data_IF_618874504494
#
_entry.id   IF_618874504494
#
_cell.length_a   1.000
_cell.length_b   1.000
_cell.length_c   1.000
_cell.angle_alpha   90.00
_cell.angle_beta   90.00
_cell.angle_gamma   90.00
#
_symmetry.space_group_name_H-M   'P 1'
#
loop_
_entity.id
_entity.type
_entity.pdbx_description
1 polymer ?
#
# COMPACT_ATOMS: atom_id res chain seq x y z
N UNK A 1 -19.76 -40.30 37.51
CA UNK A 1 -20.58 -39.82 37.05
C UNK A 1 -19.40 -38.58 35.74
N UNK A 2 -18.99 -39.26 35.05
CA UNK A 2 -18.09 -38.61 34.12
C UNK A 2 -18.69 -37.64 32.98
N UNK A 3 -18.37 -36.36 32.70
CA UNK A 3 -19.10 -35.47 32.07
C UNK A 3 -18.81 -36.35 30.81
N UNK A 4 -19.74 -35.97 29.79
CA UNK A 4 -20.36 -36.97 28.47
C UNK A 4 -19.21 -36.27 27.58
N UNK A 5 -18.20 -36.31 27.17
CA UNK A 5 -17.57 -35.15 26.02
C UNK A 5 -18.45 -35.13 24.65
N UNK A 6 -18.90 -34.01 24.71
CA UNK A 6 -19.54 -33.77 23.03
C UNK A 6 -18.55 -33.44 22.24
N UNK A 7 -19.47 -34.95 21.46
CA UNK A 7 -18.45 -35.11 20.70
C UNK A 7 -18.86 -34.47 19.13
N UNK A 8 -17.79 -33.49 18.29
CA UNK A 8 -18.04 -32.49 17.52
C UNK A 8 -18.39 -33.12 16.54
N UNK A 9 -19.85 -33.48 15.83
CA UNK A 9 -19.90 -33.95 14.47
C UNK A 9 -20.19 -32.70 13.74
N UNK A 10 -18.89 -32.83 12.28
CA UNK A 10 -19.27 -31.67 11.33
C UNK A 10 -20.75 -31.59 10.87
N UNK A 11 -20.93 -30.87 10.87
CA UNK A 11 -22.73 -29.94 9.74
C UNK A 11 -22.75 -30.70 8.18
N UNK A 12 -23.03 -31.51 8.31
CA UNK A 12 -23.51 -32.09 6.90
C UNK A 12 -24.14 -30.57 6.02
N UNK A 13 -24.16 -30.87 4.73
CA UNK A 13 -24.77 -30.03 3.65
C UNK A 13 -26.41 -29.71 4.11
N UNK A 14 -27.10 -30.84 4.65
CA UNK A 14 -28.16 -31.30 4.80
C UNK A 14 -28.76 -30.16 5.96
N UNK A 15 -27.98 -29.98 7.07
CA UNK A 15 -27.93 -29.75 8.26
C UNK A 15 -28.05 -27.95 8.12
N UNK A 16 -27.24 -27.48 7.07
CA UNK A 16 -27.24 -26.02 6.73
C UNK A 16 -28.46 -25.67 6.01
N UNK A 17 -29.03 -26.69 5.29
CA UNK A 17 -30.18 -26.42 4.34
C UNK A 17 -31.81 -26.58 5.54
N UNK A 18 -31.84 -26.98 6.54
CA UNK A 18 -32.60 -27.02 7.47
C UNK A 18 -32.38 -25.80 8.04
N UNK A 19 -31.37 -25.42 8.74
CA UNK A 19 -30.85 -24.02 9.38
C UNK A 19 -31.33 -23.11 8.43
N UNK A 20 -31.21 -22.89 7.41
CA UNK A 20 -31.39 -22.01 6.48
C UNK A 20 -33.21 -22.04 6.32
N UNK A 21 -34.22 -22.78 6.86
CA UNK A 21 -35.41 -22.98 6.71
C UNK A 21 -35.73 -22.55 8.51
N UNK A 22 -35.18 -21.70 9.35
CA UNK A 22 -35.27 -21.47 10.78
C UNK A 22 -35.45 -20.03 10.99
N UNK A 23 -36.35 -19.37 11.61
CA UNK A 23 -36.50 -17.97 11.69
C UNK A 23 -35.28 -17.15 12.45
N UNK A 24 -34.95 -16.41 11.62
CA UNK A 24 -33.44 -15.28 11.86
C UNK A 24 -33.81 -14.84 13.97
N UNK A 25 -34.20 -15.06 14.05
CA UNK A 25 -34.05 -15.02 15.84
C UNK A 25 -34.60 -16.33 17.04
N UNK A 26 -33.98 -17.52 16.09
CA UNK A 26 -33.98 -18.74 16.65
C UNK A 26 -32.31 -18.63 17.69
N UNK A 27 -32.69 -19.08 18.67
CA UNK A 27 -31.28 -19.12 19.68
C UNK A 27 -30.03 -19.76 18.13
N UNK A 28 -30.76 -21.15 17.84
CA UNK A 28 -29.94 -21.93 17.09
C UNK A 28 -29.39 -21.51 15.95
N UNK A 29 -29.87 -20.27 15.24
CA UNK A 29 -29.57 -19.55 14.23
C UNK A 29 -28.40 -18.58 14.58
N UNK A 30 -28.57 -17.63 15.60
CA UNK A 30 -27.56 -17.11 15.88
C UNK A 30 -26.38 -17.71 16.20
N UNK A 31 -26.60 -18.81 16.94
CA UNK A 31 -25.24 -19.64 17.59
C UNK A 31 -24.70 -20.27 16.13
N UNK A 32 -25.43 -20.39 15.20
CA UNK A 32 -24.44 -21.24 13.94
C UNK A 32 -24.16 -19.40 13.48
N UNK A 33 -24.71 -19.00 13.01
CA UNK A 33 -24.28 -17.23 12.42
C UNK A 33 -22.72 -17.36 13.18
N UNK A 34 -22.47 -17.01 14.70
CA UNK A 34 -21.57 -16.94 15.56
C UNK A 34 -20.72 -17.79 15.60
N UNK A 35 -20.87 -18.90 15.20
CA UNK A 35 -19.92 -20.11 14.69
C UNK A 35 -19.41 -20.10 13.32
N UNK A 36 -20.21 -19.76 12.19
CA UNK A 36 -19.60 -18.80 11.16
C UNK A 36 -18.65 -17.91 11.00
N UNK A 37 -19.39 -16.47 11.87
CA UNK A 37 -18.29 -15.55 12.20
C UNK A 37 -16.94 -16.07 12.85
N UNK A 38 -16.81 -16.30 13.52
CA UNK A 38 -15.89 -17.36 14.31
C UNK A 38 -14.65 -17.41 13.15
N UNK A 39 -15.36 -18.78 12.10
CA UNK A 39 -14.25 -19.47 11.44
C UNK A 39 -14.04 -18.38 10.13
N UNK A 40 -15.19 -17.50 9.86
CA UNK A 40 -14.68 -16.06 9.08
C UNK A 40 -13.70 -15.32 9.41
N UNK A 41 -13.46 -15.17 10.76
CA UNK A 41 -12.51 -13.63 10.93
C UNK A 41 -11.28 -14.58 11.11
N UNK A 42 -11.19 -16.16 11.90
CA UNK A 42 -10.21 -16.78 11.84
C UNK A 42 -9.29 -17.31 10.43
N UNK A 43 -10.16 -17.45 9.71
CA UNK A 43 -9.61 -17.58 8.15
C UNK A 43 -9.29 -16.83 7.64
N UNK A 44 -9.33 -15.07 7.81
CA UNK A 44 -9.46 -14.22 7.22
C UNK A 44 -7.94 -13.58 7.94
N UNK A 45 -7.82 -13.63 9.35
CA UNK A 45 -6.67 -13.89 10.17
C UNK A 45 -5.22 -14.66 9.58
N UNK A 46 -5.23 -15.27 9.60
CA UNK A 46 -4.25 -16.51 9.12
C UNK A 46 -3.61 -16.27 7.89
N UNK A 47 -4.95 -15.67 6.98
CA UNK A 47 -4.08 -15.31 5.53
C UNK A 47 -3.48 -13.94 5.14
N UNK A 48 -3.52 -13.26 6.30
CA UNK A 48 -2.98 -11.72 5.88
C UNK A 48 -1.74 -11.66 5.42
N UNK A 49 -1.08 -11.17 4.91
CA UNK A 49 0.16 -10.94 4.24
C UNK A 49 0.27 -9.08 4.00
N UNK A 50 1.28 -8.83 3.56
CA UNK A 50 1.62 -7.37 3.34
C UNK A 50 0.96 -6.94 1.57
N UNK A 51 0.86 -8.05 0.74
CA UNK A 51 0.32 -7.83 -0.39
C UNK A 51 -1.52 -7.65 -0.33
N UNK A 52 -1.98 -8.49 0.33
CA UNK A 52 -3.34 -9.08 0.43
C UNK A 52 -3.67 -8.07 1.70
N UNK A 53 -3.66 -7.46 2.56
CA UNK A 53 -4.05 -6.51 3.51
C UNK A 53 -5.03 -5.63 2.85
N UNK A 54 -4.99 -5.27 1.96
CA UNK A 54 -6.06 -4.47 1.61
C UNK A 54 -7.48 -4.94 1.38
N UNK A 55 -7.21 -5.93 0.64
CA UNK A 55 -8.13 -7.05 0.41
C UNK A 55 -8.84 -7.76 1.23
N UNK A 56 -8.03 -8.11 2.13
CA UNK A 56 -8.41 -8.87 3.89
C UNK A 56 -9.28 -7.83 4.31
N UNK A 57 -8.73 -6.35 4.44
CA UNK A 57 -9.61 -5.57 5.59
C UNK A 57 -11.27 -5.29 4.74
N UNK A 58 -11.44 -5.42 3.42
CA UNK A 58 -12.76 -5.16 3.19
C UNK A 58 -13.50 -6.39 3.20
N UNK A 59 -13.03 -7.72 3.04
CA UNK A 59 -13.28 -8.98 3.63
C UNK A 59 -13.97 -9.31 4.86
N UNK A 60 -12.60 -8.93 5.97
CA UNK A 60 -13.36 -8.75 7.22
C UNK A 60 -15.01 -7.60 7.42
N UNK A 61 -14.34 -6.42 7.28
CA UNK A 61 -15.45 -5.66 7.24
C UNK A 61 -17.17 -5.97 6.64
N UNK A 62 -16.71 -7.49 5.75
CA UNK A 62 -18.33 -7.58 4.91
C UNK A 62 -18.66 -8.85 6.69
N UNK A 63 -18.09 -9.15 7.28
CA UNK A 63 -18.46 -9.69 8.42
C UNK A 63 -18.84 -8.35 9.84
N UNK A 64 -19.83 -8.97 10.72
CA UNK A 64 -19.92 -8.10 11.92
C UNK A 64 -18.92 -8.13 12.83
N UNK A 65 -18.17 -7.12 12.89
CA UNK A 65 -16.28 -6.95 13.32
C UNK A 65 -17.25 -6.61 14.97
N UNK A 66 -18.29 -5.54 14.87
CA UNK A 66 -18.72 -4.99 16.45
C UNK A 66 -18.81 -6.10 17.28
N UNK A 67 -20.17 -6.69 16.50
CA UNK A 67 -20.59 -8.13 17.39
C UNK A 67 -18.99 -9.25 17.24
N UNK A 68 -18.63 -8.99 16.80
CA UNK A 68 -17.31 -10.23 17.06
C UNK A 68 -16.30 -9.69 17.49
N UNK A 69 -16.09 -8.37 18.23
CA UNK A 69 -14.97 -7.47 18.51
C UNK A 69 -13.88 -8.34 19.54
N UNK A 70 -14.73 -8.94 20.36
CA UNK A 70 -13.53 -10.09 20.90
C UNK A 70 -13.36 -10.98 20.58
N UNK A 71 -13.81 -11.41 19.52
CA UNK A 71 -13.35 -13.04 18.63
C UNK A 71 -11.72 -12.39 17.56
N UNK A 72 -12.22 -10.85 17.49
CA UNK A 72 -10.99 -10.37 16.41
C UNK A 72 -9.30 -10.54 16.94
N UNK A 73 -10.11 -9.64 17.86
CA UNK A 73 -8.63 -9.12 19.10
C UNK A 73 -7.95 -10.31 19.52
N UNK A 74 -9.16 -11.77 19.61
CA UNK A 74 -8.35 -12.72 20.83
C UNK A 74 -7.72 -13.54 19.43
N UNK A 75 -8.40 -13.43 17.90
CA UNK A 75 -7.62 -14.61 16.97
C UNK A 75 -6.30 -13.58 16.47
N UNK A 76 -6.06 -12.01 16.64
CA UNK A 76 -4.97 -11.46 16.25
C UNK A 76 -3.67 -11.76 16.99
N UNK A 77 -4.16 -11.94 18.55
CA UNK A 77 -2.93 -11.83 19.36
C UNK A 77 -2.54 -13.37 19.41
N UNK A 78 -3.87 -14.14 19.34
CA UNK A 78 -3.16 -15.80 19.37
C UNK A 78 -2.30 -16.10 17.88
N UNK A 79 -2.86 -15.48 17.00
CA UNK A 79 -1.83 -15.76 15.19
C UNK A 79 -0.98 -14.92 15.56
N UNK A 80 -1.04 -13.95 16.47
CA UNK A 80 0.94 -13.17 16.22
C UNK A 80 1.74 -14.08 17.52
N UNK A 81 1.16 -14.50 18.30
CA UNK A 81 2.17 -14.94 19.39
C UNK A 81 2.27 -16.89 18.36
N UNK A 82 1.66 -17.27 17.96
CA UNK A 82 2.06 -18.51 16.77
C UNK A 82 3.03 -18.22 15.59
N UNK A 83 3.16 -16.67 15.64
CA UNK A 83 3.67 -16.16 14.15
C UNK A 83 4.11 -15.16 14.39
N UNK A 84 5.10 -14.61 15.00
CA UNK A 84 5.78 -13.05 15.84
C UNK A 84 6.15 -12.46 14.20
N UNK A 85 6.90 -13.19 13.27
CA UNK A 85 7.33 -12.25 12.14
C UNK A 85 5.92 -11.68 10.99
N UNK A 86 4.79 -12.31 11.02
CA UNK A 86 3.87 -11.47 10.87
C UNK A 86 3.34 -9.98 11.47
N UNK A 87 4.08 -9.94 13.20
CA UNK A 87 3.65 -8.56 14.03
C UNK A 87 3.32 -7.52 13.16
N UNK A 88 4.09 -6.93 12.54
CA UNK A 88 3.91 -6.02 11.46
C UNK A 88 2.93 -5.39 11.06
N UNK A 89 2.39 -6.83 10.52
CA UNK A 89 1.48 -6.96 9.51
C UNK A 89 0.10 -7.20 9.91
N UNK A 90 0.05 -7.67 11.54
CA UNK A 90 -1.00 -7.69 12.46
C UNK A 90 -1.40 -5.94 13.00
N UNK A 91 -0.10 -5.13 12.99
CA UNK A 91 -0.40 -4.24 13.51
C UNK A 91 -0.96 -3.05 12.44
N UNK A 92 -0.44 -3.22 11.42
CA UNK A 92 -1.17 -2.20 10.18
C UNK A 92 -2.55 -2.78 9.91
N UNK A 93 -3.17 -3.93 10.11
CA UNK A 93 -4.44 -4.25 10.18
C UNK A 93 -5.18 -3.60 11.16
N UNK A 94 -4.95 -3.78 12.30
CA UNK A 94 -4.81 -3.12 13.68
C UNK A 94 -5.12 -1.75 13.17
N UNK A 95 -4.03 -1.20 12.50
CA UNK A 95 -4.17 0.23 12.49
C UNK A 95 -5.34 0.90 11.36
N UNK A 96 -5.67 0.15 10.50
CA UNK A 96 -6.80 0.30 9.65
C UNK A 96 -8.44 0.11 10.40
N UNK A 97 -8.12 -0.56 11.37
CA UNK A 97 -9.94 -0.95 11.64
C UNK A 97 -9.84 -0.17 12.60
N UNK A 98 -8.78 0.43 13.49
CA UNK A 98 -8.71 1.56 14.74
C UNK A 98 -9.55 3.06 14.25
N UNK A 99 -9.18 2.96 12.97
CA UNK A 99 -9.68 4.58 12.80
C UNK A 99 -11.06 4.33 12.57
N UNK A 100 -11.93 3.64 11.80
CA UNK A 100 -13.41 2.97 11.81
C UNK A 100 -13.84 2.35 13.21
N UNK A 101 -13.42 1.80 13.94
CA UNK A 101 -13.53 1.71 15.44
C UNK A 101 -12.75 1.83 15.71
N UNK A 102 -12.59 2.66 16.74
CA UNK A 102 -11.33 3.05 17.76
C UNK A 102 -11.44 1.93 18.94
N UNK A 103 -12.73 1.75 19.40
CA UNK A 103 -13.15 0.52 20.36
C UNK A 103 -12.52 -0.78 20.27
N UNK A 104 -11.67 -0.99 18.88
CA UNK A 104 -11.46 -2.71 18.55
C UNK A 104 -10.18 -2.49 19.18
N UNK A 105 -9.50 -1.27 18.60
CA UNK A 105 -8.14 -0.82 18.34
C UNK A 105 -7.79 -0.71 20.11
N UNK A 106 -8.31 0.32 21.38
CA UNK A 106 -8.34 0.37 22.87
C UNK A 106 -8.70 -1.50 23.46
N UNK A 107 -9.63 -2.62 22.70
CA UNK A 107 -9.85 -3.24 23.43
C UNK A 107 -8.57 -4.09 23.61
N UNK A 108 -7.85 -4.43 22.46
CA UNK A 108 -6.42 -5.05 21.81
C UNK A 108 -5.23 -4.65 22.23
N UNK A 109 -5.59 -3.47 22.41
CA UNK A 109 -4.22 -2.79 23.47
C UNK A 109 -4.77 -2.83 25.09
N UNK A 110 -5.38 -3.03 25.53
CA UNK A 110 -5.40 -3.39 27.06
C UNK A 110 -5.36 -4.86 26.99
N UNK A 111 -6.10 -5.69 26.50
CA UNK A 111 -5.48 -7.11 26.35
C UNK A 111 -4.19 -7.39 26.20
N UNK A 112 -3.15 -6.88 25.09
CA UNK A 112 -1.46 -6.69 25.29
C UNK A 112 -0.66 -6.26 26.82
N UNK A 113 -1.10 -5.55 27.40
CA UNK A 113 -0.84 -4.77 28.10
C UNK A 113 -0.97 -5.33 29.63
N UNK A 114 -2.43 -6.08 29.77
CA UNK A 114 -2.68 -7.11 30.91
C UNK A 114 -2.06 -8.24 30.05
N UNK A 115 -2.01 -9.19 29.13
CA UNK A 115 -0.46 -9.68 28.84
C UNK A 115 0.87 -9.57 29.39
N UNK A 116 1.26 -8.41 29.49
CA UNK A 116 2.85 -7.84 29.46
C UNK A 116 2.65 -8.08 31.09
N UNK A 117 1.81 -7.36 31.85
CA UNK A 117 2.05 -7.67 32.99
C UNK A 117 2.13 -8.80 33.73
N UNK A 118 0.82 -10.12 32.86
CA UNK A 118 0.54 -11.49 33.39
C UNK A 118 2.02 -12.34 32.87
N UNK A 119 2.55 -12.24 31.93
CA UNK A 119 3.66 -12.46 31.37
C UNK A 119 5.25 -12.20 31.68
N UNK A 120 5.47 -11.10 32.09
CA UNK A 120 6.50 -10.28 33.27
C UNK A 120 6.34 -11.44 34.69
N UNK A 121 5.42 -11.06 35.22
CA UNK A 121 4.68 -11.50 36.54
C UNK A 121 5.21 -12.73 36.70
N UNK A 122 4.72 -13.63 35.27
CA UNK A 122 5.20 -15.40 35.70
C UNK A 122 6.63 -15.64 34.61
N UNK A 123 7.39 -14.76 34.46
CA UNK A 123 8.96 -15.01 34.06
C UNK A 123 8.98 -15.35 32.80
N UNK A 124 7.91 -15.38 31.84
CA UNK A 124 7.47 -16.26 30.79
C UNK A 124 7.99 -15.23 29.69
N UNK A 125 9.49 -15.86 29.52
CA UNK A 125 10.24 -15.13 27.94
C UNK A 125 9.76 -14.77 26.88
N UNK A 126 9.04 -15.83 26.66
CA UNK A 126 8.75 -16.26 25.23
C UNK A 126 6.98 -15.27 24.99
N UNK A 127 6.39 -15.73 25.65
CA UNK A 127 5.37 -14.88 25.68
C UNK A 127 4.86 -13.25 25.38
N UNK A 128 6.22 -12.73 26.97
CA UNK A 128 6.19 -11.39 26.82
C UNK A 128 7.07 -10.96 25.83
N UNK A 129 7.85 -11.54 25.18
CA UNK A 129 8.36 -11.06 23.97
C UNK A 129 7.80 -11.18 22.60
N UNK A 130 7.15 -11.57 22.61
CA UNK A 130 6.43 -11.90 21.74
C UNK A 130 4.79 -10.87 21.67
N UNK A 131 4.59 -10.39 22.75
CA UNK A 131 3.26 -9.15 23.57
C UNK A 131 4.09 -7.84 22.77
N UNK A 132 5.27 -7.73 23.76
CA UNK A 132 6.32 -5.93 23.95
C UNK A 132 6.49 -6.11 22.49
N UNK A 133 6.84 -7.01 20.95
CA UNK A 133 7.04 -7.12 20.03
C UNK A 133 5.60 -6.37 18.98
N UNK A 134 4.69 -6.71 19.77
CA UNK A 134 3.63 -6.55 19.25
C UNK A 134 3.03 -4.72 19.74
N UNK A 135 2.94 -4.57 21.03
CA UNK A 135 3.33 -3.28 21.88
C UNK A 135 3.67 -2.56 20.54
N UNK A 136 5.64 -2.97 20.95
CA UNK A 136 6.31 -1.80 20.13
C UNK A 136 5.93 -1.65 18.62
N UNK A 137 5.47 -2.55 17.74
CA UNK A 137 4.36 -2.33 16.53
C UNK A 137 3.44 -1.28 16.55
N UNK A 138 2.27 -1.40 17.79
CA UNK A 138 1.69 -0.39 17.78
C UNK A 138 2.00 1.06 18.35
N UNK A 139 2.36 0.82 18.83
CA UNK A 139 3.48 2.92 19.31
C UNK A 139 3.83 3.22 17.59
N UNK A 140 4.38 2.51 16.89
CA UNK A 140 4.98 2.37 15.68
C UNK A 140 4.27 2.51 14.72
N UNK A 141 2.37 2.50 14.82
CA UNK A 141 1.48 2.51 14.01
C UNK A 141 0.79 3.44 14.63
N UNK A 142 0.84 4.13 16.02
CA UNK A 142 0.06 5.46 16.34
C UNK A 142 -0.90 4.58 17.13
N UNK A 143 -1.00 3.63 17.49
CA UNK A 143 -2.26 2.78 17.76
C UNK A 143 -2.61 3.42 19.52
N UNK A 144 -0.85 2.97 19.99
CA UNK A 144 -0.81 3.93 21.02
C UNK A 144 -0.21 4.96 21.36
N UNK A 145 -0.19 5.47 22.22
CA UNK A 145 0.87 6.76 22.82
C UNK A 145 2.12 6.20 23.14
N UNK A 146 3.62 6.67 23.01
CA UNK A 146 5.15 6.84 22.86
C UNK A 146 5.05 6.40 24.37
N UNK A 147 4.36 7.25 25.50
CA UNK A 147 4.35 7.14 26.82
C UNK A 147 4.66 5.49 27.38
N UNK A 148 3.73 5.05 27.15
CA UNK A 148 3.71 3.41 27.01
C UNK A 148 5.38 2.99 26.74
N UNK A 149 5.39 3.15 26.15
CA UNK A 149 7.02 2.55 25.43
C UNK A 149 7.77 3.03 26.33
N UNK A 150 7.70 4.47 27.23
CA UNK A 150 8.92 4.62 27.88
C UNK A 150 8.52 4.12 29.52
N UNK A 151 7.58 3.73 29.97
CA UNK A 151 6.70 3.04 30.87
C UNK A 151 7.25 1.69 31.34
N UNK A 152 6.96 1.19 29.93
CA UNK A 152 7.77 -0.62 29.91
C UNK A 152 9.31 -0.39 29.74
N UNK A 153 9.48 0.12 29.39
CA UNK A 153 11.38 0.41 29.22
C UNK A 153 11.65 0.96 30.59
N UNK A 154 10.98 1.58 31.57
CA UNK A 154 11.63 1.62 32.76
C UNK A 154 10.98 0.36 33.99
N UNK A 155 10.00 0.36 33.35
CA UNK A 155 9.53 -1.51 34.61
C UNK A 155 10.91 -2.21 33.95
N UNK A 156 11.07 -2.55 32.70
CA UNK A 156 11.85 -3.65 32.32
C UNK A 156 13.23 -3.27 32.95
N UNK A 157 13.39 -2.49 33.38
CA UNK A 157 14.97 -1.69 33.56
C UNK A 157 15.67 -1.28 35.19
N UNK A 158 13.81 -1.71 36.36
CA UNK A 158 14.09 -1.24 37.28
C UNK A 158 14.61 -2.26 38.11
N UNK A 159 14.64 -3.35 38.19
CA UNK A 159 15.44 -4.70 38.41
C UNK A 159 15.91 -5.37 37.26
N UNK A 160 17.30 -5.55 36.86
CA UNK A 160 17.97 -5.77 35.49
C UNK A 160 18.44 -6.75 36.01
N UNK A 161 17.41 -7.81 35.36
CA UNK A 161 17.92 -9.38 35.01
C UNK A 161 18.09 -9.68 33.56
N UNK A 162 19.08 -10.65 33.66
CA UNK A 162 19.71 -10.88 32.05
C UNK A 162 18.83 -10.78 31.09
N UNK A 163 17.41 -11.52 31.52
CA UNK A 163 16.00 -11.40 30.56
C UNK A 163 15.51 -10.38 30.38
N UNK A 164 15.50 -9.80 31.70
CA UNK A 164 14.77 -8.11 31.23
C UNK A 164 15.42 -7.41 30.74
N UNK A 165 16.70 -7.13 30.85
CA UNK A 165 17.42 -6.30 29.79
C UNK A 165 17.21 -7.21 28.14
N UNK A 166 17.39 -8.37 27.98
CA UNK A 166 17.46 -8.52 26.40
C UNK A 166 15.79 -8.00 26.27
N UNK A 167 14.86 -8.26 26.93
CA UNK A 167 13.70 -7.83 26.28
C UNK A 167 13.36 -6.58 26.23
N UNK A 168 14.05 -5.71 27.31
CA UNK A 168 14.45 -4.41 27.07
C UNK A 168 14.94 -3.81 25.82
N UNK A 169 15.91 -4.60 25.28
CA UNK A 169 17.01 -4.10 24.24
C UNK A 169 15.89 -4.34 22.82
N UNK A 170 15.16 -5.88 22.67
CA UNK A 170 14.45 -5.84 21.75
C UNK A 170 13.38 -5.27 21.60
N UNK A 171 12.70 -4.46 22.90
CA UNK A 171 11.45 -4.19 22.52
C UNK A 171 12.15 -2.26 22.16
N UNK A 172 12.88 -1.82 22.56
CA UNK A 172 13.70 -0.70 22.57
C UNK A 172 14.06 -0.29 20.70
N UNK A 173 14.79 -1.78 20.17
CA UNK A 173 14.91 -1.97 18.84
C UNK A 173 14.11 -1.53 17.80
N UNK A 174 12.64 -1.49 18.33
CA UNK A 174 11.51 -1.58 18.16
C UNK A 174 10.70 -0.56 17.40
N UNK A 175 10.87 0.25 18.53
CA UNK A 175 10.79 1.51 18.98
C UNK A 175 10.89 2.77 19.03
N UNK A 176 12.48 2.24 18.98
CA UNK A 176 13.39 3.29 18.78
C UNK A 176 13.95 4.42 17.92
N UNK A 177 13.18 4.49 17.05
CA UNK A 177 12.64 5.59 15.89
C UNK A 177 11.74 6.49 16.27
N UNK A 178 10.58 5.72 16.24
CA UNK A 178 9.45 6.54 16.83
C UNK A 178 9.57 7.55 18.13
N UNK A 179 10.27 6.69 19.24
CA UNK A 179 10.92 7.22 20.48
C UNK A 179 11.95 8.34 20.06
N UNK A 180 12.62 8.48 19.26
CA UNK A 180 13.89 9.72 18.80
C UNK A 180 12.47 10.52 18.44
N UNK A 181 11.62 10.48 17.66
CA UNK A 181 10.91 11.47 16.62
C UNK A 181 9.93 12.15 18.26
N UNK A 182 9.85 11.84 18.88
CA UNK A 182 8.84 12.15 20.15
C UNK A 182 9.21 12.75 21.08
N UNK A 183 10.35 12.04 21.62
CA UNK A 183 10.86 12.34 23.15
C UNK A 183 12.12 11.63 23.19
N UNK A 184 13.32 12.59 22.44
CA UNK A 184 14.79 12.28 22.84
C UNK A 184 15.45 12.47 24.49
N UNK A 185 14.70 12.91 25.18
CA UNK A 185 14.98 13.24 26.84
C UNK A 185 14.70 11.60 27.24
N UNK A 186 13.68 11.13 26.91
CA UNK A 186 12.98 9.77 27.49
C UNK A 186 14.16 8.77 27.03
N UNK A 187 14.79 8.93 25.58
CA UNK A 187 15.22 7.66 25.14
C UNK A 187 16.85 7.45 25.76
N UNK A 188 17.37 9.15 25.72
CA UNK A 188 18.59 9.44 26.39
C UNK A 188 18.64 8.75 27.99
N UNK A 189 17.33 9.16 28.65
CA UNK A 189 17.31 8.69 30.04
C UNK A 189 17.62 6.96 30.24
N UNK A 190 16.86 6.34 29.03
CA UNK A 190 17.02 4.84 29.26
C UNK A 190 18.41 4.63 28.63
N UNK A 191 18.76 4.94 27.66
CA UNK A 191 20.35 4.69 27.35
C UNK A 191 21.45 4.90 28.25
N UNK A 192 21.30 5.97 28.99
CA UNK A 192 22.19 6.49 30.55
C UNK A 192 21.86 5.37 31.64
N UNK A 193 20.87 4.62 31.95
CA UNK A 193 21.05 3.65 32.55
C UNK A 193 21.41 2.12 31.90
N UNK A 194 21.16 2.37 30.65
CA UNK A 194 21.99 1.31 30.08
C UNK A 194 23.57 1.16 29.77
N UNK A 195 23.73 2.07 30.14
CA UNK A 195 25.22 2.25 29.87
C UNK A 195 25.94 2.15 31.46
N UNK A 196 24.91 2.49 32.32
CA UNK A 196 25.13 2.31 33.97
C UNK A 196 25.26 0.97 34.21
N UNK A 197 24.06 0.03 33.52
CA UNK A 197 24.49 -1.42 33.57
C UNK A 197 25.60 -1.81 32.93
N UNK A 198 26.24 -1.05 32.02
CA UNK A 198 27.49 -1.76 31.15
C UNK A 198 28.52 -1.35 32.34
N UNK A 199 29.12 -0.60 33.21
CA UNK A 199 29.80 -0.57 34.16
C UNK A 199 29.54 -1.01 34.93
N UNK A 200 28.43 -1.00 35.89
CA UNK A 200 28.02 -1.43 37.31
C UNK A 200 27.30 -2.76 37.71
N UNK A 201 27.46 -3.27 36.71
CA UNK A 201 26.16 -4.72 37.05
C UNK A 201 26.95 -5.73 36.96
N UNK A 202 26.59 -7.28 37.72
CA UNK A 202 26.92 -8.73 37.58
C UNK A 202 26.49 -8.96 36.78
N UNK A 203 25.91 -8.66 35.13
CA UNK A 203 25.24 -8.77 34.50
C UNK A 203 26.04 -9.77 33.38
N UNK A 204 25.42 -10.94 32.65
CA UNK A 204 26.58 -12.02 32.09
C UNK A 204 27.13 -11.20 30.79
N UNK A 205 28.32 -12.00 30.46
CA UNK A 205 28.71 -11.61 29.27
C UNK A 205 28.01 -11.52 27.91
N UNK A 206 27.20 -12.29 27.49
CA UNK A 206 26.56 -12.30 26.71
C UNK A 206 25.18 -11.10 26.58
N UNK A 207 24.75 -11.12 27.68
CA UNK A 207 23.65 -9.59 28.06
C UNK A 207 24.67 -8.53 28.11
N UNK A 208 25.73 -8.08 28.05
CA UNK A 208 26.82 -6.92 27.71
C UNK A 208 27.05 -6.85 26.64
N UNK A 209 26.94 -7.88 25.72
CA UNK A 209 27.27 -7.95 24.23
C UNK A 209 26.23 -7.09 23.26
N UNK A 210 25.08 -7.54 24.16
CA UNK A 210 23.75 -7.44 23.40
C UNK A 210 23.65 -5.59 23.78
N UNK A 211 24.31 -5.15 24.64
CA UNK A 211 24.15 -3.81 25.21
C UNK A 211 25.00 -3.06 23.82
N UNK A 212 26.23 -3.66 23.81
CA UNK A 212 27.02 -3.22 23.17
C UNK A 212 26.92 -3.02 21.40
N UNK A 213 26.40 -3.91 21.05
CA UNK A 213 25.61 -4.03 19.99
C UNK A 213 24.62 -3.04 19.76
N UNK A 214 23.56 -2.57 20.69
CA UNK A 214 22.88 -1.63 20.74
C UNK A 214 23.34 -0.27 20.70
N UNK A 215 24.04 0.09 21.49
CA UNK A 215 24.88 1.49 20.73
C UNK A 215 26.05 1.18 19.69
N UNK A 216 26.30 0.22 19.24
CA UNK A 216 27.06 0.49 17.61
C UNK A 216 25.84 0.60 16.89
N UNK A 217 24.35 -0.22 16.83
CA UNK A 217 23.22 0.45 15.59
C UNK A 217 22.93 1.56 16.47
N UNK A 218 22.85 2.44 17.41
CA UNK A 218 22.77 4.05 17.46
C UNK A 218 24.01 4.54 16.88
N UNK A 219 25.14 4.18 16.26
CA UNK A 219 26.01 5.31 16.11
C UNK A 219 25.14 5.14 14.35
N UNK A 220 24.83 4.21 14.09
CA UNK A 220 24.15 3.95 12.38
C UNK A 220 23.00 4.91 12.54
N UNK A 221 22.26 5.17 13.81
CA UNK A 221 21.27 6.03 13.37
C UNK A 221 19.58 5.54 13.03
N UNK A 222 20.05 4.07 13.52
CA UNK A 222 19.18 2.89 13.36
C UNK A 222 18.30 2.85 12.30
N UNK A 223 19.19 3.18 10.79
CA UNK A 223 18.77 2.69 9.48
C UNK A 223 17.98 1.17 9.24
N UNK A 224 18.51 0.41 10.20
CA UNK A 224 18.06 -1.17 9.69
C UNK A 224 16.60 -1.72 10.01
N UNK A 225 16.38 -0.49 11.13
CA UNK A 225 14.87 -1.11 11.71
C UNK A 225 13.55 0.39 11.24
N UNK A 226 13.03 0.48 10.00
CA UNK A 226 11.67 1.51 9.58
C UNK A 226 11.18 1.19 11.02
N UNK A 227 10.38 2.38 11.30
CA UNK A 227 9.15 2.49 12.01
C UNK A 227 7.92 1.69 11.67
N UNK A 228 7.96 2.10 10.29
CA UNK A 228 6.72 1.18 9.59
C UNK A 228 7.42 0.73 8.01
N UNK A 229 7.43 -0.80 8.13
CA UNK A 229 7.73 -1.37 6.82
C UNK A 229 6.99 -1.11 5.81
N UNK A 230 7.91 -0.53 4.48
CA UNK A 230 6.76 0.05 3.31
C UNK A 230 5.94 -1.07 2.66
N UNK A 231 4.73 0.04 2.37
CA UNK A 231 3.69 -1.01 2.35
C UNK A 231 2.66 -1.23 2.99
N UNK A 232 3.12 -0.72 4.71
CA UNK A 232 2.55 -1.06 6.18
C UNK A 232 1.61 0.15 6.34
N UNK A 233 2.39 1.31 5.57
CA UNK A 233 1.61 2.50 6.09
C UNK A 233 0.14 2.83 5.12
N UNK A 234 -0.69 2.49 5.79
CA UNK A 234 -2.26 2.23 5.05
C UNK A 234 -3.22 3.70 5.44
N UNK A 235 -2.42 4.14 6.53
CA UNK A 235 -3.68 5.19 7.12
C UNK A 235 -2.93 6.19 7.28
N UNK A 236 -3.54 7.39 6.31
CA UNK A 236 -3.24 9.11 6.77
C UNK A 236 -2.96 9.58 8.33
N UNK A 237 -2.21 10.01 8.19
CA UNK A 237 -1.51 10.70 10.16
C UNK A 237 -2.97 11.34 10.52
N UNK A 238 -3.88 12.14 10.01
CA UNK A 238 -4.82 13.24 10.27
C UNK A 238 -6.06 11.82 10.64
N UNK A 239 -6.21 10.35 10.09
CA UNK A 239 -6.94 9.75 10.28
C UNK A 239 -6.61 8.97 11.48
N UNK A 240 -5.09 8.84 11.92
CA UNK A 240 -5.09 7.83 13.09
C UNK A 240 -5.70 8.59 14.57
N UNK A 241 -6.41 7.23 15.74
CA UNK A 241 -6.91 7.56 16.70
C UNK A 241 -5.69 7.05 17.52
N UNK A 242 -4.80 7.69 18.32
CA UNK A 242 -4.07 7.36 19.15
C UNK A 242 -4.88 6.91 20.70
N UNK A 243 -4.37 6.20 21.24
CA UNK A 243 -4.70 6.14 22.53
C UNK A 243 -3.86 6.45 23.64
N UNK A 244 -4.82 6.80 24.68
CA UNK A 244 -4.00 6.96 25.94
C UNK A 244 -4.19 6.10 27.23
N UNK A 245 -3.49 4.71 27.19
CA UNK A 245 -3.51 4.35 28.02
C UNK A 245 -2.48 3.86 29.08
N UNK A 246 -1.92 4.24 30.39
CA UNK A 246 -1.41 3.93 31.36
C UNK A 246 -0.80 3.12 31.58
N UNK A 247 0.50 2.02 31.89
CA UNK A 247 0.75 0.62 32.47
C UNK A 247 -0.20 0.34 33.94
N UNK A 248 -0.48 1.07 34.54
CA UNK A 248 -1.55 1.28 36.05
C UNK A 248 -2.73 1.32 35.81
N UNK A 249 -3.32 1.79 34.67
CA UNK A 249 -4.77 1.46 34.17
C UNK A 249 -5.06 0.04 34.37
N UNK A 250 -6.54 -0.29 35.51
CA UNK A 250 -6.63 -1.72 35.11
C UNK A 250 -7.36 -1.69 33.84
N UNK A 251 -6.81 -2.78 33.51
CA UNK A 251 -7.00 -3.39 31.97
C UNK A 251 -7.44 -4.65 31.77
N UNK A 252 -8.98 -4.38 31.75
CA UNK A 252 -9.70 -5.55 31.81
C UNK A 252 -10.37 -6.12 30.56
N UNK A 253 -9.33 -7.76 30.15
CA UNK A 253 -9.44 -8.24 28.64
C UNK A 253 -11.25 -8.58 28.27
N UNK A 254 -11.82 -8.10 29.12
CA UNK A 254 -13.50 -9.04 28.84
C UNK A 254 -13.58 -10.24 28.55
N UNK A 255 -13.28 -10.73 28.71
CA UNK A 255 -13.26 -12.55 27.91
C UNK A 255 -14.49 -13.00 27.94
N UNK A 256 -15.68 -12.27 28.11
CA UNK A 256 -16.97 -13.14 28.04
C UNK A 256 -17.32 -12.54 26.41
N UNK A 257 -16.68 -11.32 25.90
CA UNK A 257 -16.91 -11.17 24.76
C UNK A 257 -16.71 -12.45 23.61
N UNK A 258 -15.57 -13.30 24.25
CA UNK A 258 -15.06 -14.23 23.58
C UNK A 258 -16.58 -15.66 23.06
N UNK A 259 -17.24 -15.42 23.84
CA UNK A 259 -18.24 -16.57 24.43
C UNK A 259 -19.73 -16.19 23.85
N UNK A 260 -20.33 -17.02 23.00
CA UNK A 260 -21.66 -16.64 22.22
C UNK A 260 -22.69 -16.22 23.43
N UNK A 261 -23.56 -14.92 23.60
CA UNK A 261 -24.69 -14.93 24.09
C UNK A 261 -25.76 -14.96 23.41
N UNK A 262 -26.90 -15.32 23.68
CA UNK A 262 -28.19 -14.75 22.92
C UNK A 262 -28.62 -13.40 22.86
N UNK A 263 -29.01 -12.59 21.89
CA UNK A 263 -29.09 -11.13 21.70
C UNK A 263 -30.48 -11.19 21.12
N UNK A 264 -31.28 -10.64 22.40
CA UNK A 264 -32.78 -10.07 21.76
C UNK A 264 -33.29 -9.17 20.89
N UNK A 265 -32.15 -8.24 20.13
CA UNK A 265 -32.14 -7.40 19.34
C UNK A 265 -31.31 -7.69 18.45
N UNK A 266 -31.14 -8.51 17.89
CA UNK A 266 -30.23 -9.17 16.76
C UNK A 266 -30.42 -8.69 15.17
N UNK A 267 -31.54 -8.55 15.54
CA UNK A 267 -31.94 -7.91 13.70
C UNK A 267 -31.39 -6.72 13.81
N UNK A 268 -32.11 -5.57 14.77
CA UNK A 268 -31.57 -4.31 14.66
C UNK A 268 -30.15 -4.01 14.71
N UNK A 269 -29.21 -4.71 15.37
CA UNK A 269 -28.12 -4.78 15.33
C UNK A 269 -27.20 -4.95 14.28
N UNK A 270 -27.93 -6.65 13.61
CA UNK A 270 -27.21 -7.08 12.08
C UNK A 270 -27.62 -5.37 10.92
N UNK A 271 -28.99 -5.23 11.09
CA UNK A 271 -29.23 -3.90 10.30
C UNK A 271 -28.47 -2.83 10.49
N UNK A 272 -28.03 -2.49 12.14
CA UNK A 272 -27.19 -1.41 12.02
C UNK A 272 -25.93 -1.25 11.67
N UNK A 273 -25.16 -2.53 11.95
CA UNK A 273 -24.33 -2.93 11.29
C UNK A 273 -24.02 -2.56 9.70
N UNK A 274 -25.19 -3.46 9.12
CA UNK A 274 -25.32 -3.45 7.36
C UNK A 274 -25.73 -1.99 7.29
N UNK A 275 -25.99 -1.22 7.68
CA UNK A 275 -25.97 0.38 7.15
C UNK A 275 -24.97 0.75 7.40
N UNK A 276 -24.26 0.80 8.44
CA UNK A 276 -22.04 1.34 9.03
C UNK A 276 -21.82 0.77 7.96
N UNK A 277 -21.44 -0.59 7.93
CA UNK A 277 -20.55 -1.44 6.63
C UNK A 277 -21.36 -0.04 5.31
N UNK A 278 -22.22 -0.35 4.52
CA UNK A 278 -22.47 0.44 3.87
C UNK A 278 -22.09 2.03 3.61
N UNK A 279 -21.64 2.96 4.76
CA UNK A 279 -21.61 4.18 4.75
C UNK A 279 -19.95 4.05 4.70
N UNK A 280 -19.35 2.95 5.51
CA UNK A 280 -17.69 2.88 5.22
C UNK A 280 -17.32 2.47 3.74
N UNK A 281 -18.15 1.30 3.65
CA UNK A 281 -17.93 1.16 2.12
C UNK A 281 -18.21 2.19 1.04
N UNK A 282 -18.93 3.06 1.23
CA UNK A 282 -19.39 3.85 0.50
C UNK A 282 -18.36 5.32 0.46
N UNK A 283 -17.86 5.36 1.57
CA UNK A 283 -17.17 6.65 2.02
C UNK A 283 -15.37 6.24 1.75
N UNK A 284 -15.09 5.08 1.61
CA UNK A 284 -13.97 4.41 1.26
C UNK A 284 -13.74 4.24 -0.47
N UNK A 285 -14.86 4.08 -1.06
CA UNK A 285 -14.97 4.25 -2.42
C UNK A 285 -15.12 5.28 -2.77
N UNK A 286 -16.12 6.10 -2.73
CA UNK A 286 -16.69 7.20 -3.02
C UNK A 286 -15.18 8.35 -3.31
N UNK A 287 -14.26 8.45 -2.28
CA UNK A 287 -13.33 8.81 -2.30
C UNK A 287 -11.62 8.35 -3.02
N UNK A 288 -12.23 6.71 -2.85
CA UNK A 288 -10.57 6.26 -3.54
C UNK A 288 -10.59 6.05 -5.53
N UNK A 289 -12.64 6.24 -5.92
CA UNK A 289 -12.34 6.02 -7.41
C UNK A 289 -12.01 7.19 -7.38
N UNK A 290 -12.49 7.92 -6.52
CA UNK A 290 -11.81 9.94 -6.86
C UNK A 290 -10.61 10.18 -6.76
N UNK A 291 -10.29 9.43 -5.82
CA UNK A 291 -8.61 9.77 -5.54
C UNK A 291 -7.73 9.53 -6.33
N UNK A 292 -8.17 7.81 -6.70
CA UNK A 292 -6.77 7.16 -7.66
C UNK A 292 -7.21 7.96 -8.61
N UNK A 293 -8.52 8.31 -9.24
CA UNK A 293 -8.87 9.19 -10.59
C UNK A 293 -8.62 10.82 -10.32
N UNK A 294 -8.01 10.98 -9.17
CA UNK A 294 -7.54 12.55 -8.53
C UNK A 294 -5.85 11.91 -8.21
N UNK A 295 -5.39 11.94 -9.10
CA UNK A 295 -4.43 11.92 -9.46
C UNK A 295 -5.18 13.51 -10.78
N UNK A 296 -5.37 14.71 -9.83
CA UNK A 296 -6.04 15.15 -11.17
C UNK A 296 -5.30 15.17 -12.37
N UNK A 297 -5.43 14.28 -13.04
CA UNK A 297 -6.09 14.62 -14.53
C UNK A 297 -6.95 15.32 -14.57
N UNK A 298 -6.64 17.18 -14.32
CA UNK A 298 -7.25 17.90 -15.52
C UNK A 298 -7.04 17.34 -16.44
N UNK A 299 -8.51 17.00 -16.74
CA UNK A 299 -8.67 16.59 -17.99
C UNK A 299 -8.94 18.53 -18.68
N UNK A 300 -7.70 18.56 -19.29
CA UNK A 300 -7.54 19.59 -19.69
C UNK A 300 -8.56 19.21 -21.19
N UNK A 301 -9.60 20.04 -21.07
CA UNK A 301 -10.61 19.82 -22.56
C UNK A 301 -10.50 20.68 -23.24
N UNK A 302 -9.20 21.75 -22.85
CA UNK A 302 -8.42 22.80 -23.66
C UNK A 302 -7.33 22.12 -24.02
N UNK A 303 -7.07 21.92 -25.74
CA UNK A 303 -5.81 21.35 -26.06
C UNK A 303 -4.57 22.37 -26.20
N UNK A 304 -4.49 22.87 -24.80
CA UNK A 304 -3.68 23.89 -24.15
C UNK A 304 -2.30 23.13 -24.16
N UNK A 305 -1.90 22.25 -23.58
CA UNK A 305 -0.83 21.25 -23.35
C UNK A 305 -0.14 21.25 -24.98
N UNK A 306 -1.20 20.35 -25.84
CA UNK A 306 -0.86 20.07 -26.92
C UNK A 306 -0.73 20.62 -27.77
N UNK A 307 -1.17 22.47 -28.16
CA UNK A 307 -0.98 23.43 -28.78
C UNK A 307 0.67 23.88 -28.31
N UNK A 308 0.50 23.82 -26.56
CA UNK A 308 2.19 24.05 -26.03
C UNK A 308 3.24 23.56 -26.99
N UNK A 309 2.88 22.03 -27.06
CA UNK A 309 4.10 21.25 -27.33
C UNK A 309 4.14 21.33 -28.54
N UNK A 310 3.06 21.71 -28.92
CA UNK A 310 3.46 21.37 -30.53
C UNK A 310 4.16 23.34 -31.14
N UNK A 311 3.87 24.42 -30.41
CA UNK A 311 4.88 25.34 -30.13
C UNK A 311 5.96 25.23 -29.79
N UNK A 312 6.64 24.72 -29.10
CA UNK A 312 7.43 24.35 -27.91
C UNK A 312 8.65 23.45 -29.57
N UNK A 313 7.99 21.86 -29.88
CA UNK A 313 8.64 21.83 -31.45
C UNK A 313 8.60 22.60 -32.58
N UNK A 314 7.85 23.34 -33.02
CA UNK A 314 7.99 24.69 -33.97
C UNK A 314 9.15 25.03 -33.46
N UNK A 315 8.92 25.92 -32.25
CA UNK A 315 10.21 26.89 -32.31
C UNK A 315 11.34 26.43 -32.38
N UNK A 316 11.21 25.32 -31.59
CA UNK A 316 12.69 24.50 -31.66
C UNK A 316 13.06 24.02 -33.49
N UNK A 317 12.53 23.61 -34.35
CA UNK A 317 12.87 23.24 -35.63
C UNK A 317 12.74 24.93 -36.44
N UNK A 318 12.25 25.87 -35.98
CA UNK A 318 12.53 26.96 -36.68
C UNK A 318 14.20 27.77 -35.83
N UNK A 319 14.55 27.44 -34.49
CA UNK A 319 15.42 28.42 -34.08
C UNK A 319 17.26 27.32 -34.54
N UNK A 320 16.93 26.42 -35.14
CA UNK A 320 18.10 25.57 -35.38
C UNK A 320 18.23 25.73 -36.47
N UNK A 321 19.91 25.63 -37.26
CA UNK A 321 19.69 25.97 -38.59
C UNK A 321 20.75 24.63 -38.57
N UNK A 322 21.20 23.62 -38.06
CA UNK A 322 21.32 22.53 -37.90
C UNK A 322 20.73 21.20 -37.84
N UNK A 323 20.52 20.30 -38.14
CA UNK A 323 19.71 19.29 -38.26
C UNK A 323 19.78 18.40 -37.59
N UNK A 324 20.80 17.89 -37.25
CA UNK A 324 21.69 17.19 -36.25
C UNK A 324 21.79 17.83 -34.80
N UNK A 325 21.76 18.58 -34.56
CA UNK A 325 21.37 19.43 -33.05
C UNK A 325 20.24 19.57 -32.95
N UNK A 326 18.99 19.69 -34.53
CA UNK A 326 17.54 20.09 -33.58
C UNK A 326 16.92 18.17 -33.54
N UNK A 327 17.59 17.31 -34.23
CA UNK A 327 17.35 16.00 -33.77
C UNK A 327 17.59 15.59 -32.23
N UNK A 328 18.72 15.92 -32.30
CA UNK A 328 19.26 15.52 -30.41
C UNK A 328 18.43 16.22 -29.84
N UNK A 329 18.53 17.64 -29.89
CA UNK A 329 17.04 18.34 -28.91
C UNK A 329 16.16 17.95 -28.76
N UNK A 330 14.76 17.41 -29.67
CA UNK A 330 13.80 16.44 -30.04
C UNK A 330 13.89 14.83 -29.35
N UNK A 331 14.79 14.61 -29.49
CA UNK A 331 14.85 13.25 -28.75
C UNK A 331 15.34 13.97 -27.20
N UNK A 332 16.03 14.47 -26.54
CA UNK A 332 15.90 14.92 -25.93
C UNK A 332 15.01 15.56 -24.69
N UNK A 333 13.83 16.19 -25.56
CA UNK A 333 13.02 16.60 -24.60
C UNK A 333 12.55 15.67 -24.08
N UNK A 334 11.87 15.84 -22.44
CA UNK A 334 11.42 14.58 -22.06
C UNK A 334 9.72 13.86 -22.56
N UNK A 335 9.96 12.80 -23.74
CA UNK A 335 8.87 12.30 -24.27
C UNK A 335 8.72 11.30 -22.88
N UNK A 336 7.64 10.90 -22.76
CA UNK A 336 7.26 9.93 -21.80
C UNK A 336 6.71 8.92 -22.94
N UNK A 337 6.83 7.64 -22.43
CA UNK A 337 6.31 6.60 -23.50
C UNK A 337 5.24 6.43 -23.70
N UNK A 338 5.22 6.49 -25.51
CA UNK A 338 3.92 6.48 -26.38
C UNK A 338 3.72 7.77 -26.64
N UNK A 339 4.26 8.87 -26.47
CA UNK A 339 4.21 10.02 -27.44
C UNK A 339 5.19 10.74 -28.35
N UNK A 340 6.49 9.68 -28.87
CA UNK A 340 7.15 9.41 -29.91
C UNK A 340 6.12 9.33 -30.89
N UNK A 341 5.29 9.16 -31.17
CA UNK A 341 4.45 8.79 -32.57
C UNK A 341 3.54 9.86 -33.00
N UNK A 342 3.54 10.56 -31.97
CA UNK A 342 2.89 12.35 -31.73
C UNK A 342 3.28 13.33 -32.49
N UNK A 343 4.93 13.17 -31.93
CA UNK A 343 6.02 13.71 -32.43
C UNK A 343 6.13 13.70 -33.80
N UNK A 344 6.83 12.21 -34.17
CA UNK A 344 6.47 12.36 -35.65
C UNK A 344 5.55 12.69 -36.47
N UNK A 345 4.14 12.75 -36.42
CA UNK A 345 3.21 13.25 -37.05
C UNK A 345 3.00 14.85 -36.84
N UNK A 346 3.73 15.18 -35.72
CA UNK A 346 3.94 16.93 -35.92
C UNK A 346 4.56 17.49 -36.40
N UNK A 347 6.16 16.85 -36.76
CA UNK A 347 7.19 16.90 -37.60
C UNK A 347 6.40 16.97 -39.34
N UNK A 348 5.26 15.86 -39.46
CA UNK A 348 4.69 16.21 -40.69
C UNK A 348 4.13 16.95 -41.28
N UNK A 349 2.68 17.44 -40.14
CA UNK A 349 2.01 18.41 -39.85
C UNK A 349 2.62 19.93 -40.22
N UNK A 350 3.80 20.40 -39.45
CA UNK A 350 4.10 21.26 -39.29
C UNK A 350 5.20 21.22 -41.16
N UNK A 351 5.59 20.53 -41.78
CA UNK A 351 6.08 20.40 -43.02
C UNK A 351 4.79 20.69 -43.71
N UNK A 352 3.43 20.10 -43.60
CA UNK A 352 2.69 20.33 -44.77
C UNK A 352 2.24 21.88 -44.55
N UNK A 353 2.09 22.42 -43.12
CA UNK A 353 2.02 24.12 -43.00
C UNK A 353 2.57 24.78 -43.57
N UNK A 354 3.84 25.16 -43.80
CA UNK A 354 4.84 25.50 -44.40
C UNK A 354 4.26 26.36 -45.87
N UNK A 355 4.47 27.72 -45.93
CA UNK A 355 4.39 28.29 -47.47
C UNK A 355 5.36 27.47 -48.77
N UNK A 356 6.35 26.85 -48.36
CA UNK A 356 6.74 26.04 -49.65
C UNK A 356 7.53 24.86 -48.65
N UNK A 357 7.74 23.79 -49.42
CA UNK A 357 8.90 22.52 -49.00
C UNK A 357 10.07 23.42 -48.71
N UNK A 358 10.30 22.70 -47.50
CA UNK A 358 11.90 22.77 -46.96
C UNK A 358 12.60 21.49 -47.06
N UNK A 359 13.64 21.11 -47.49
CA UNK A 359 14.31 19.95 -47.48
C UNK A 359 14.54 19.78 -46.41
N UNK A 360 14.50 20.54 -44.98
CA UNK A 360 15.26 19.72 -43.52
C UNK A 360 14.12 19.18 -42.90
N UNK A 361 13.07 19.04 -43.53
CA UNK A 361 12.52 18.29 -42.84
C UNK A 361 12.43 16.60 -43.50
N UNK A 362 13.24 17.30 -44.71
CA UNK A 362 13.12 15.66 -45.10
C UNK A 362 14.31 14.81 -44.75
N UNK A 363 15.67 15.63 -44.47
CA UNK A 363 16.66 15.36 -43.53
C UNK A 363 16.48 14.98 -41.80
N UNK A 364 15.81 16.16 -41.36
CA UNK A 364 15.00 15.51 -40.04
C UNK A 364 14.36 14.26 -39.71
N UNK A 365 13.41 14.17 -40.91
CA UNK A 365 12.59 13.06 -40.65
C UNK A 365 13.74 11.57 -40.79
N UNK A 366 14.76 11.51 -41.69
CA UNK A 366 16.00 10.53 -41.99
C UNK A 366 16.78 9.96 -40.88
N UNK A 367 17.33 11.58 -40.33
CA UNK A 367 18.04 11.72 -39.09
C UNK A 367 16.89 10.28 -37.75
N UNK A 368 15.93 10.92 -37.57
CA UNK A 368 14.79 9.88 -36.84
C UNK A 368 15.00 8.91 -37.30
N UNK A 369 14.95 7.95 -38.34
CA UNK A 369 14.82 6.85 -38.90
C UNK A 369 16.37 6.07 -38.65
N UNK A 370 17.36 6.57 -39.02
CA UNK A 370 18.99 6.57 -38.68
C UNK A 370 18.80 6.26 -37.22
N UNK A 371 18.14 6.88 -36.28
CA UNK A 371 18.39 7.20 -34.83
C UNK A 371 18.30 5.99 -34.09
N UNK A 372 16.59 5.72 -34.06
CA UNK A 372 15.68 3.85 -33.84
C UNK A 372 15.07 3.35 -34.36
N UNK A 373 15.35 1.94 -34.93
CA UNK A 373 14.22 1.51 -36.08
C UNK A 373 12.66 1.68 -35.05
N UNK A 374 12.46 2.03 -34.19
CA UNK A 374 11.06 2.46 -33.50
C UNK A 374 10.18 3.79 -34.81
N UNK A 375 11.08 4.63 -34.96
CA UNK A 375 11.10 5.85 -35.77
C UNK A 375 10.47 5.10 -37.38
N UNK A 376 11.08 4.12 -37.31
CA UNK A 376 10.68 3.89 -38.81
C UNK A 376 9.00 3.22 -39.05
N UNK A 377 8.69 2.55 -38.16
CA UNK A 377 7.52 2.15 -38.16
C UNK A 377 6.74 2.74 -37.48
N UNK A 378 6.94 4.18 -36.84
CA UNK A 378 6.19 4.90 -36.48
C UNK A 378 6.11 6.00 -37.86
N UNK A 379 7.01 6.10 -38.95
CA UNK A 379 6.73 7.19 -40.26
C UNK A 379 6.10 6.64 -41.25
N UNK A 380 5.96 4.67 -41.02
CA UNK A 380 5.66 4.32 -41.85
C UNK A 380 3.80 3.83 -41.83
N UNK A 381 3.97 3.96 -40.68
CA UNK A 381 2.14 4.12 -39.88
C UNK A 381 1.71 5.67 -40.58
N UNK A 382 2.44 6.23 -40.37
CA UNK A 382 1.85 7.56 -40.37
C UNK A 382 2.04 8.25 -42.36
N UNK A 383 2.90 7.39 -43.16
CA UNK A 383 2.69 7.61 -44.31
C UNK A 383 0.73 6.90 -44.51
N UNK A 384 0.71 5.23 -44.05
CA UNK A 384 -0.55 4.87 -44.59
C UNK A 384 -1.46 5.44 -43.84
N UNK A 385 -1.62 6.48 -43.01
CA UNK A 385 -2.28 7.35 -42.45
C UNK A 385 -2.96 8.50 -43.12
N UNK A 386 -1.77 9.23 -43.70
CA UNK A 386 -1.60 10.31 -44.41
C UNK A 386 -2.14 10.14 -45.51
N UNK A 387 -2.01 8.28 -46.14
CA UNK A 387 -2.57 8.01 -47.37
C UNK A 387 -3.62 7.65 -47.57
N UNK A 388 -4.51 7.05 -46.47
CA UNK A 388 -6.06 7.07 -46.47
C UNK A 388 -6.67 8.31 -46.72
N UNK A 389 -6.42 9.30 -46.22
CA UNK A 389 -7.11 10.56 -45.68
C UNK A 389 -6.07 11.31 -46.82
N UNK A 390 -6.10 10.83 -48.24
CA UNK A 390 -5.71 11.93 -49.39
C UNK A 390 -6.40 12.65 -49.55
N UNK A 391 -7.88 12.28 -50.19
CA UNK A 391 -8.98 12.55 -50.72
C UNK A 391 -9.89 13.97 -49.98
N UNK A 392 -9.06 14.25 -48.56
CA UNK A 392 -10.09 15.09 -47.72
C UNK A 392 -8.53 15.95 -47.47
N UNK A 393 -7.51 16.03 -47.86
CA UNK A 393 -5.91 16.59 -47.99
C UNK A 393 -6.04 18.00 -49.22
N UNK A 394 -5.60 19.26 -48.80
CA UNK A 394 -5.83 20.45 -49.83
C UNK A 394 -4.60 19.95 -50.56
N UNK A 395 -5.00 20.10 -51.86
CA UNK A 395 -3.94 19.84 -53.05
C UNK A 395 -2.15 20.64 -52.69
N UNK A 396 -2.32 21.83 -52.06
CA UNK A 396 -0.75 22.32 -51.69
C UNK A 396 -0.12 21.88 -50.27
N UNK A 397 -0.77 21.05 -49.68
CA UNK A 397 -0.65 19.90 -47.97
C UNK A 397 0.05 19.05 -48.82
N UNK A 398 -0.69 18.20 -49.78
CA UNK A 398 -0.64 17.42 -50.08
C UNK A 398 0.76 17.25 -50.50
N UNK A 399 0.90 18.18 -51.62
CA UNK A 399 2.53 18.09 -52.63
C UNK A 399 3.53 18.30 -51.45
N UNK A 400 3.79 18.99 -50.46
CA UNK A 400 4.45 19.25 -49.53
C UNK A 400 4.79 18.07 -48.97
N UNK A 401 4.08 16.95 -48.04
CA UNK A 401 3.48 15.71 -47.63
C UNK A 401 4.29 14.95 -48.62
N UNK A 402 3.57 14.61 -49.92
CA UNK A 402 4.54 14.21 -50.87
C UNK A 402 5.80 14.23 -51.00
N UNK A 403 6.38 15.32 -50.59
CA UNK A 403 7.64 15.72 -50.83
C UNK A 403 8.86 15.15 -49.71
N UNK A 404 8.44 14.89 -48.86
CA UNK A 404 8.35 14.64 -47.51
C UNK A 404 8.86 13.10 -47.41
N UNK A 405 7.87 11.88 -47.47
CA UNK A 405 7.79 11.00 -48.26
C UNK A 405 8.74 10.40 -49.01
N UNK A 406 8.88 11.01 -50.14
CA UNK A 406 9.47 11.07 -51.56
C UNK A 406 11.19 10.98 -50.99
N UNK A 407 11.57 11.68 -50.29
CA UNK A 407 12.57 12.14 -49.46
C UNK A 407 12.68 10.82 -48.35
N UNK A 408 11.80 10.36 -47.52
CA UNK A 408 12.48 9.16 -46.97
C UNK A 408 12.94 7.63 -47.46
N UNK A 409 12.06 8.07 -48.72
CA UNK A 409 12.13 6.58 -49.63
C UNK A 409 13.22 7.01 -50.25
N UNK A 410 13.79 7.89 -51.16
CA UNK A 410 15.05 7.97 -51.87
C UNK A 410 15.88 7.86 -51.16
N UNK A 411 16.31 8.09 -49.66
CA UNK A 411 17.63 7.70 -49.00
C UNK A 411 17.00 6.06 -48.16
N UNK A 412 16.21 5.50 -48.50
CA UNK A 412 16.12 4.09 -47.56
C UNK A 412 15.97 4.17 -46.56
N UNK A 413 15.64 5.58 -46.03
CA UNK A 413 14.95 5.50 -44.99
C UNK A 413 13.85 5.28 -43.86
N UNK A 414 12.75 4.73 -44.73
CA UNK A 414 11.89 3.93 -44.78
C UNK A 414 11.49 2.79 -46.09
N UNK A 415 10.92 1.94 -45.97
CA UNK A 415 10.64 0.31 -46.48
C UNK A 415 10.18 1.04 -47.72
N UNK A 416 10.64 0.67 -49.16
CA UNK A 416 9.98 0.43 -50.37
C UNK A 416 8.77 -0.69 -50.23
N UNK A 417 8.58 -1.50 -49.28
CA UNK A 417 7.36 -2.67 -49.20
C UNK A 417 6.17 -1.73 -49.01
N UNK A 418 6.17 -0.33 -48.39
CA UNK A 418 4.89 0.26 -48.00
C UNK A 418 3.77 0.43 -49.33
N UNK A 419 5.10 0.85 -50.58
CA UNK A 419 4.33 1.60 -51.32
C UNK A 419 3.42 -0.23 -52.01
N UNK A 420 4.27 -0.88 -52.08
CA UNK A 420 3.43 -2.37 -52.87
C UNK A 420 2.26 -3.16 -52.27
N UNK A 421 2.33 -2.77 -50.61
CA UNK A 421 1.02 -2.83 -50.30
C UNK A 421 -0.52 -2.19 -50.36
N UNK A 422 -0.05 -1.19 -50.28
CA UNK A 422 -0.85 -0.12 -50.75
C UNK A 422 -1.57 -0.16 -52.38
N UNK A 423 -0.21 -0.15 -53.31
CA UNK A 423 -1.02 -0.42 -54.93
C UNK A 423 -1.74 -2.16 -54.91
N UNK A 424 -1.89 -2.42 -54.57
CA UNK A 424 -2.27 -3.97 -54.37
C UNK A 424 -3.60 -3.93 -53.91
N UNK A 425 -3.82 -3.36 -52.40
CA UNK A 425 -5.13 -3.02 -52.29
C UNK A 425 -6.27 -2.15 -52.97
N UNK A 426 -5.79 -1.53 -54.14
CA UNK A 426 -6.54 -0.73 -54.85
C UNK A 426 -6.66 -0.96 -56.16
N UNK A 427 -5.91 -1.92 -56.74
CA UNK A 427 -6.20 -2.82 -57.49
C UNK A 427 -7.45 -4.06 -57.00
N UNK A 428 -7.94 -4.16 -56.38
CA UNK A 428 -8.85 -5.27 -55.63
C UNK A 428 -9.84 -5.08 -55.53
N UNK A 429 -10.67 -3.72 -55.37
CA UNK A 429 -11.31 -2.89 -55.49
C UNK A 429 -12.55 -2.57 -56.87
#
# INVERSE_FOLDING_TARGET
MFPTRTYYRPLSRFDIYKLALIDESTIEYQRSAWERLKKSINSKINKVNTSNLPSIIRELFNNNIIRGRGLLAHNIIRAQIASPFYTPVYAALVSVINTILPEIGELIAKHLISSFHHTYEQNDKINCLSTIKFIGHFINQNILHSLVALEMLVVLLENPTDDSVELAIEFLNICVEKLSQVSLHGLDSVFSTLNNLLNESSLNECTLHIIEVLFAIRKDQFKVNPMIQPGLDLVDESDQHTHIITLDDPCEPEPMLNIFRYDDQYEENENEYEEFRRKIISESYGDKQERQQRQIKIIDLTETNLVEHQCTVYRTIQSNTNVEECAQKLINMNLHSGQEIELCQMIVDICAQQRTYEHVFGLLGQHFCLSRKEYVEYFEKIFQDQYKIIDYLEYVKLRKVAKFFAHLLVTDAISCAVDVELVVRNSCN
#
